data_IF_320589824930
#
_entry.id   IF_320589824930
#
_cell.length_a   1.000
_cell.length_b   1.000
_cell.length_c   1.000
_cell.angle_alpha   90.00
_cell.angle_beta   90.00
_cell.angle_gamma   90.00
#
_symmetry.space_group_name_H-M   'P 1'
#
loop_
_entity.id
_entity.type
_entity.pdbx_description
1 polymer ?
#
# COMPACT_ATOMS: atom_id res chain seq x y z
N UNK A 1 -46.12 7.17 -24.94
CA UNK A 1 -44.64 8.02 -24.72
C UNK A 1 -44.32 6.40 -23.80
N UNK A 2 -43.54 5.23 -24.03
CA UNK A 2 -43.03 4.18 -23.09
C UNK A 2 -41.99 4.44 -22.07
N UNK A 3 -41.84 3.70 -21.03
CA UNK A 3 -41.20 4.17 -19.88
C UNK A 3 -40.00 3.97 -19.73
N UNK A 4 -39.07 4.30 -19.46
CA UNK A 4 -37.50 4.18 -19.47
C UNK A 4 -37.59 3.56 -17.91
N UNK A 5 -37.12 1.97 -17.99
CA UNK A 5 -36.76 0.95 -17.28
C UNK A 5 -35.46 1.17 -17.02
N UNK A 6 -34.86 2.09 -16.18
CA UNK A 6 -33.68 2.01 -15.59
C UNK A 6 -33.39 0.60 -15.28
N UNK A 7 -32.67 0.09 -15.44
CA UNK A 7 -32.03 -1.33 -15.08
C UNK A 7 -30.56 -0.98 -14.29
N UNK A 8 -30.79 -0.72 -13.36
CA UNK A 8 -29.42 -0.64 -12.77
C UNK A 8 -28.90 -2.27 -12.32
N UNK A 9 -27.84 -2.16 -13.70
CA UNK A 9 -26.65 -3.13 -13.04
C UNK A 9 -26.61 -3.76 -11.85
N UNK A 10 -27.21 -4.00 -11.10
CA UNK A 10 -26.54 -3.99 -9.76
C UNK A 10 -25.14 -5.15 -9.92
N UNK A 11 -24.32 -4.88 -9.90
CA UNK A 11 -22.95 -5.70 -9.96
C UNK A 11 -22.73 -6.03 -8.75
N UNK A 12 -22.87 -7.56 -8.73
CA UNK A 12 -23.40 -8.49 -7.44
C UNK A 12 -21.87 -7.84 -6.77
N UNK A 13 -22.18 -7.75 -5.33
CA UNK A 13 -21.07 -7.73 -4.47
C UNK A 13 -19.77 -8.57 -4.56
N UNK A 14 -18.77 -8.81 -5.01
CA UNK A 14 -17.73 -9.91 -4.72
C UNK A 14 -17.14 -8.63 -4.11
N UNK A 15 -17.16 -8.84 -2.51
CA UNK A 15 -16.42 -7.94 -1.70
C UNK A 15 -15.16 -8.85 -1.79
N UNK A 16 -14.02 -8.24 -3.03
CA UNK A 16 -12.84 -8.69 -2.68
C UNK A 16 -12.45 -7.36 -1.95
N UNK A 17 -12.05 -7.52 -0.67
CA UNK A 17 -11.76 -6.44 0.43
C UNK A 17 -10.47 -5.91 -0.12
N UNK A 18 -10.16 -4.88 -0.60
CA UNK A 18 -9.85 -4.11 -0.75
C UNK A 18 -8.72 -3.54 0.36
N UNK A 19 -7.38 -4.60 0.50
CA UNK A 19 -6.34 -3.91 2.00
C UNK A 19 -5.41 -2.97 1.24
N UNK A 20 -6.39 -2.16 1.33
CA UNK A 20 -5.66 -0.81 1.71
C UNK A 20 -4.70 -0.69 2.33
N UNK A 21 -3.38 -0.03 2.24
CA UNK A 21 -2.67 0.48 2.99
C UNK A 21 -1.67 1.29 3.05
N UNK A 22 -1.56 2.31 3.65
CA UNK A 22 -0.57 3.63 3.29
C UNK A 22 0.86 3.16 3.86
N UNK A 23 1.59 3.43 3.24
CA UNK A 23 3.54 3.48 3.57
C UNK A 23 3.46 5.09 3.60
N UNK A 24 3.80 5.22 5.25
CA UNK A 24 4.30 6.52 5.18
C UNK A 24 5.95 6.74 4.81
N UNK A 25 6.37 7.75 4.59
CA UNK A 25 7.23 7.99 4.27
C UNK A 25 7.65 9.59 4.86
N UNK A 26 8.70 9.62 5.86
CA UNK A 26 9.42 10.46 6.53
C UNK A 26 10.87 11.15 6.30
N UNK A 27 10.88 12.11 5.91
CA UNK A 27 12.23 12.28 6.25
C UNK A 27 12.98 12.80 7.86
N UNK A 28 13.94 12.28 7.94
CA UNK A 28 14.67 12.41 9.49
C UNK A 28 15.25 13.98 9.27
N UNK A 29 15.89 13.61 10.16
CA UNK A 29 16.56 15.16 11.00
C UNK A 29 17.88 15.17 9.87
N UNK A 30 18.29 13.78 9.70
CA UNK A 30 19.58 14.08 9.02
C UNK A 30 19.77 14.21 7.86
N UNK A 31 18.65 14.36 7.03
CA UNK A 31 18.36 14.47 5.73
C UNK A 31 17.74 12.76 4.89
N UNK A 32 18.52 11.85 5.74
CA UNK A 32 17.55 10.74 5.46
C UNK A 32 16.24 10.25 5.31
N UNK A 33 15.60 9.56 4.54
CA UNK A 33 14.04 8.99 4.20
C UNK A 33 13.91 7.66 5.35
N UNK A 34 12.83 7.05 5.86
CA UNK A 34 11.78 6.67 6.25
C UNK A 34 10.48 6.18 5.92
N UNK A 35 10.78 4.58 5.19
CA UNK A 35 9.66 4.17 5.07
C UNK A 35 9.00 3.25 5.67
N UNK A 36 7.98 3.52 6.15
CA UNK A 36 7.01 3.00 7.39
C UNK A 36 5.42 2.18 6.86
N UNK A 37 4.88 1.42 7.68
CA UNK A 37 3.52 1.01 7.16
C UNK A 37 3.34 0.08 8.35
N UNK A 38 1.77 1.07 8.69
CA UNK A 38 1.09 0.42 10.06
C UNK A 38 0.86 -0.67 9.54
N UNK A 39 1.13 -1.52 10.82
CA UNK A 39 1.05 -3.16 10.98
C UNK A 39 1.99 -4.05 10.17
N UNK A 40 3.37 -3.67 10.23
CA UNK A 40 4.14 -3.60 9.61
C UNK A 40 5.49 -3.40 10.29
N UNK A 41 6.35 -4.54 10.83
CA UNK A 41 7.40 -4.52 11.79
C UNK A 41 8.49 -4.40 10.77
N UNK A 42 8.22 -3.84 9.57
CA UNK A 42 9.62 -3.49 8.60
C UNK A 42 9.42 -1.96 9.02
N UNK A 43 10.79 -1.34 8.49
CA UNK A 43 11.04 0.37 8.18
C UNK A 43 11.73 0.19 7.04
N UNK A 44 11.80 1.11 6.37
CA UNK A 44 12.87 1.04 4.69
C UNK A 44 13.42 2.25 4.99
N UNK A 45 14.96 2.19 5.28
CA UNK A 45 15.66 3.82 5.28
C UNK A 45 16.48 3.93 3.91
N UNK A 46 16.76 5.09 3.79
CA UNK A 46 17.25 5.65 2.27
C UNK A 46 17.11 6.86 2.55
N UNK A 47 18.62 7.92 1.22
CA UNK A 47 18.78 8.82 1.22
C UNK A 47 17.80 9.46 0.33
N UNK A 48 16.91 8.73 -0.34
CA UNK A 48 15.49 9.71 -0.59
C UNK A 48 14.26 8.65 -0.58
N UNK A 49 12.85 9.37 -0.82
CA UNK A 49 11.73 8.43 -0.83
C UNK A 49 11.76 7.14 -1.14
N UNK A 50 12.61 7.60 -2.89
CA UNK A 50 12.34 6.17 -3.43
C UNK A 50 13.37 5.25 -2.67
N UNK A 51 14.34 5.40 -2.05
CA UNK A 51 15.52 4.30 -1.78
C UNK A 51 14.50 3.79 -0.68
N UNK A 52 14.05 4.64 0.24
CA UNK A 52 13.47 4.29 1.59
C UNK A 52 12.21 2.92 0.95
N UNK A 53 11.45 3.72 0.25
CA UNK A 53 11.04 2.54 -0.58
C UNK A 53 11.14 1.42 -1.25
N UNK A 54 12.22 1.21 -1.73
CA UNK A 54 12.78 0.25 -2.42
C UNK A 54 13.37 -0.75 -1.62
N UNK A 55 14.28 -0.48 -0.32
CA UNK A 55 14.76 -0.78 1.01
C UNK A 55 13.52 -1.80 1.79
N UNK A 56 12.66 -1.00 1.89
CA UNK A 56 11.04 -1.42 2.46
C UNK A 56 10.42 -2.42 1.84
N UNK A 57 10.12 -2.44 0.64
CA UNK A 57 9.90 -3.56 -0.23
C UNK A 57 11.10 -4.75 -0.40
N UNK A 58 11.74 -4.56 -0.63
CA UNK A 58 13.54 -5.80 -0.07
C UNK A 58 13.03 -6.68 0.80
N UNK A 59 13.04 -5.63 2.32
CA UNK A 59 13.12 -6.55 3.41
C UNK A 59 11.72 -7.25 3.85
N UNK A 60 10.83 -6.77 2.94
CA UNK A 60 9.32 -7.17 3.19
C UNK A 60 9.44 -8.64 2.14
N UNK A 61 9.91 -8.43 0.70
CA UNK A 61 10.30 -9.87 -0.21
C UNK A 61 11.11 -10.79 0.84
N UNK A 62 12.45 -10.32 1.49
CA UNK A 62 13.15 -11.07 1.90
C UNK A 62 12.35 -11.94 3.74
N UNK A 63 11.67 -11.01 3.91
CA UNK A 63 10.48 -11.54 5.51
C UNK A 63 9.81 -12.46 4.75
N UNK A 64 9.16 -12.52 3.43
CA UNK A 64 8.14 -13.68 3.15
C UNK A 64 8.83 -14.85 2.20
N UNK A 65 9.59 -14.62 2.07
CA UNK A 65 10.40 -15.92 1.75
C UNK A 65 10.85 -17.33 2.21
N UNK A 66 10.17 -17.18 3.77
CA UNK A 66 10.68 -17.90 5.01
C UNK A 66 9.61 -18.94 5.39
N UNK A 67 8.68 -19.13 4.06
CA UNK A 67 7.70 -20.03 4.61
C UNK A 67 7.92 -21.85 3.76
#
# INVERSE_FOLDING_TARGET
MPEHRSTAVSTSSGQSRRHLTTVILEELRDGRWRATQTGVDVDGVGDSAAEAATEYCAKIAASNDGE
#
